data_IF_155063261394
#
_entry.id   IF_155063261394
#
_cell.length_a   1.000
_cell.length_b   1.000
_cell.length_c   1.000
_cell.angle_alpha   90.00
_cell.angle_beta   90.00
_cell.angle_gamma   90.00
#
_symmetry.space_group_name_H-M   'P 1'
#
loop_
_entity.id
_entity.type
_entity.pdbx_description
1 polymer ?
#
# COMPACT_ATOMS: atom_id res chain seq x y z
N UNK A 1 -10.56 16.67 10.44
CA UNK A 1 -10.52 16.11 9.48
C UNK A 1 -11.70 14.46 9.69
N UNK A 2 -11.28 14.05 8.64
CA UNK A 2 -12.27 13.01 8.31
C UNK A 2 -11.33 11.90 8.46
N UNK A 3 -12.05 10.02 9.73
CA UNK A 3 -11.17 9.47 9.87
C UNK A 3 -11.66 8.29 8.90
N UNK A 4 -10.59 7.63 8.34
CA UNK A 4 -10.58 6.46 7.33
C UNK A 4 -10.20 5.23 8.47
N UNK A 5 -10.41 4.19 8.86
CA UNK A 5 -9.48 2.60 8.54
C UNK A 5 -9.24 2.14 7.29
N UNK A 6 -8.09 1.44 7.12
CA UNK A 6 -7.82 0.39 6.33
C UNK A 6 -7.74 -0.97 6.64
N UNK A 7 -8.68 -1.96 6.07
CA UNK A 7 -8.52 -3.15 6.55
C UNK A 7 -8.31 -4.26 5.55
N UNK A 8 -7.25 -4.88 5.58
CA UNK A 8 -7.03 -5.85 4.51
C UNK A 8 -7.69 -6.84 4.35
N UNK A 9 -7.38 -6.71 3.52
CA UNK A 9 -8.65 -8.24 2.68
C UNK A 9 -8.21 -9.41 2.37
N UNK A 10 -7.13 -9.44 1.49
CA UNK A 10 -6.37 -10.18 0.87
C UNK A 10 -4.94 -9.87 0.94
N UNK A 11 -3.59 -10.61 0.70
CA UNK A 11 -3.21 -10.43 0.04
C UNK A 11 -2.06 -11.74 -0.79
N UNK A 12 -1.58 -11.36 -1.69
CA UNK A 12 -0.61 -12.26 -2.26
C UNK A 12 1.10 -11.88 -2.19
N UNK A 13 1.73 -12.93 -3.02
CA UNK A 13 3.15 -12.90 -3.14
C UNK A 13 3.27 -11.15 -4.15
N UNK A 14 2.58 -10.73 -4.59
CA UNK A 14 2.65 -9.44 -5.46
C UNK A 14 1.67 -8.51 -5.49
N UNK A 15 0.56 -8.69 -4.77
CA UNK A 15 -0.53 -7.72 -4.32
C UNK A 15 -0.82 -7.78 -2.98
N UNK A 16 -1.30 -6.66 -2.57
CA UNK A 16 -2.17 -6.47 -1.40
C UNK A 16 -3.75 -5.88 -2.22
N UNK A 17 -4.59 -6.23 -0.94
CA UNK A 17 -5.88 -5.65 -1.53
C UNK A 17 -6.40 -4.95 -0.08
N UNK A 18 -7.26 -4.21 0.14
CA UNK A 18 -7.38 -3.48 1.13
C UNK A 18 -8.97 -2.73 1.10
N UNK A 19 -9.80 -2.57 1.68
CA UNK A 19 -10.75 -1.91 1.99
C UNK A 19 -10.96 -0.61 2.73
N UNK A 20 -11.21 0.39 2.13
CA UNK A 20 -11.27 1.58 2.95
C UNK A 20 -12.73 1.81 3.71
N UNK A 21 -12.46 2.21 5.12
CA UNK A 21 -13.53 1.84 5.90
C UNK A 21 -14.02 3.55 6.62
N UNK A 22 -14.84 4.01 6.44
CA UNK A 22 -15.18 5.10 7.00
C UNK A 22 -15.49 4.98 8.18
N UNK A 23 -16.02 6.35 9.10
CA UNK A 23 -15.97 6.33 10.69
C UNK A 23 -16.92 5.41 11.37
N UNK A 24 -17.74 5.10 10.62
CA UNK A 24 -19.26 3.89 10.84
C UNK A 24 -18.81 2.81 10.65
N UNK A 25 -17.54 2.26 9.98
CA UNK A 25 -16.90 1.18 9.47
C UNK A 25 -17.87 0.00 8.44
N UNK A 26 -18.21 1.25 7.54
CA UNK A 26 -18.45 0.75 6.20
C UNK A 26 -17.58 1.06 5.03
N UNK A 27 -17.68 0.23 4.25
CA UNK A 27 -16.98 0.02 3.29
C UNK A 27 -17.13 1.08 2.28
N UNK A 28 -16.10 1.55 2.20
CA UNK A 28 -16.32 2.86 1.14
C UNK A 28 -16.01 2.72 -0.67
N UNK A 29 -14.68 1.87 -0.80
CA UNK A 29 -14.54 1.06 -1.62
C UNK A 29 -12.88 0.13 -1.55
N UNK A 30 -12.76 -0.57 -2.75
CA UNK A 30 -11.49 -1.63 -2.56
C UNK A 30 -10.13 -0.57 -3.29
N UNK A 31 -9.07 -0.94 -2.88
CA UNK A 31 -8.32 -0.91 -3.51
C UNK A 31 -7.04 -1.84 -3.35
N UNK A 32 -6.24 -1.99 -4.37
CA UNK A 32 -5.36 -2.52 -4.90
C UNK A 32 -4.04 -2.14 -4.72
N UNK A 33 -2.94 -2.59 -4.65
CA UNK A 33 -1.56 -2.12 -4.76
C UNK A 33 -0.92 -3.51 -5.21
N UNK A 34 -0.19 -3.51 -6.58
CA UNK A 34 0.23 -4.73 -7.36
C UNK A 34 1.93 -3.99 -7.34
N UNK A 35 2.92 -5.23 -6.85
CA UNK A 35 4.17 -4.91 -6.71
C UNK A 35 4.67 -6.00 -7.64
N UNK A 36 4.53 -6.02 -8.75
CA UNK A 36 4.77 -7.16 -9.99
C UNK A 36 6.33 -7.67 -9.63
N UNK A 37 6.78 -8.68 -10.24
CA UNK A 37 8.47 -8.57 -10.45
C UNK A 37 8.89 -8.16 -11.16
N UNK A 38 7.88 -7.50 -12.42
CA UNK A 38 8.35 -6.48 -13.38
C UNK A 38 8.63 -5.44 -12.71
N UNK A 39 7.62 -4.39 -11.83
CA UNK A 39 8.05 -3.42 -11.26
C UNK A 39 9.42 -3.32 -11.02
N UNK A 40 9.18 -4.33 -9.42
CA UNK A 40 9.98 -4.39 -8.41
C UNK A 40 11.87 -4.70 -9.39
N UNK A 41 11.71 -5.30 -10.47
CA UNK A 41 13.00 -5.64 -11.55
C UNK A 41 13.28 -4.06 -11.95
N UNK A 42 12.33 -3.14 -12.59
CA UNK A 42 12.31 -2.04 -13.09
C UNK A 42 13.25 -1.19 -11.46
N UNK A 43 12.39 -1.07 -10.53
CA UNK A 43 12.93 -0.25 -9.67
C UNK A 43 14.56 -0.60 -9.17
N UNK A 44 14.99 -2.20 -9.11
CA UNK A 44 16.59 -2.80 -9.01
C UNK A 44 17.47 -1.90 -10.03
N UNK A 45 16.83 -2.18 -11.32
CA UNK A 45 17.77 -1.84 -12.44
C UNK A 45 17.70 -0.76 -12.26
N UNK A 46 17.18 0.50 -12.04
CA UNK A 46 17.56 1.72 -11.54
C UNK A 46 18.34 2.35 -10.62
N UNK A 47 18.74 1.18 -9.70
CA UNK A 47 19.77 0.94 -8.36
C UNK A 47 19.07 1.34 -7.08
N UNK A 48 17.42 1.38 -7.00
CA UNK A 48 17.26 1.52 -5.55
C UNK A 48 17.40 0.39 -4.99
N UNK A 49 17.30 0.65 -3.47
CA UNK A 49 17.36 -1.04 -2.73
C UNK A 49 15.99 -1.06 -2.22
N UNK A 50 15.55 -2.22 -1.37
CA UNK A 50 14.46 -2.74 -0.69
C UNK A 50 13.85 -1.38 -0.23
N UNK A 51 14.51 -0.51 0.59
CA UNK A 51 14.20 0.34 1.42
C UNK A 51 13.37 1.53 0.60
N UNK A 52 13.76 1.98 -0.15
CA UNK A 52 13.26 3.19 -1.34
C UNK A 52 12.31 2.21 -2.40
N UNK A 53 12.23 1.22 -2.09
CA UNK A 53 11.11 0.54 -3.26
C UNK A 53 10.14 0.44 -2.74
N UNK A 54 9.99 0.16 -1.15
CA UNK A 54 9.12 -0.34 -0.49
C UNK A 54 8.35 1.51 0.30
N UNK A 55 9.48 2.46 0.24
CA UNK A 55 8.69 3.55 0.30
C UNK A 55 8.18 4.12 -0.88
N UNK A 56 8.12 4.00 -2.07
CA UNK A 56 7.59 4.27 -3.14
C UNK A 56 6.13 4.01 -3.20
N UNK A 57 6.45 2.51 -2.84
CA UNK A 57 4.91 1.94 -2.97
C UNK A 57 3.85 3.03 -1.72
N UNK A 58 4.65 2.89 -0.56
CA UNK A 58 3.91 4.08 0.30
C UNK A 58 3.33 5.21 -0.47
N UNK A 59 4.28 6.27 -1.00
CA UNK A 59 3.90 7.24 -1.42
C UNK A 59 2.72 7.38 -2.52
N UNK A 60 2.88 6.04 -3.16
CA UNK A 60 1.95 5.83 -4.34
C UNK A 60 0.34 5.41 -3.91
N UNK A 61 0.35 4.67 -2.27
CA UNK A 61 -0.46 4.30 -1.64
C UNK A 61 -1.38 6.15 -0.58
N UNK A 62 -0.45 6.84 -0.47
CA UNK A 62 -0.61 8.21 0.18
C UNK A 62 -1.71 8.79 -1.06
N UNK A 63 -1.01 8.70 -1.83
CA UNK A 63 -1.87 9.55 -3.15
C UNK A 63 -2.90 8.92 -3.64
N UNK A 64 -3.18 7.82 -4.03
CA UNK A 64 -4.36 6.80 -4.62
C UNK A 64 -5.05 6.93 -3.05
N UNK A 65 -4.98 6.88 -2.08
CA UNK A 65 -6.06 7.51 -0.84
C UNK A 65 -6.44 8.77 -1.11
N UNK A 66 -4.99 9.67 -0.91
CA UNK A 66 -5.92 11.24 -1.20
C UNK A 66 -6.74 11.57 -2.11
N UNK A 67 -6.23 10.80 -3.66
CA UNK A 67 -7.34 10.81 -4.15
C UNK A 67 -8.46 10.32 -4.41
N UNK A 68 -9.04 9.29 -3.74
CA UNK A 68 -10.42 8.53 -3.81
C UNK A 68 -10.96 9.40 -2.39
N UNK A 69 -10.54 9.77 -1.27
CA UNK A 69 -11.53 10.28 -0.68
C UNK A 69 -11.05 11.39 0.16
N UNK A 70 -10.40 12.42 -0.93
CA UNK A 70 -9.61 13.78 -0.71
C UNK A 70 -8.96 13.62 0.40
N UNK A 71 -8.47 15.06 0.22
CA UNK A 71 -7.00 15.92 1.33
C UNK A 71 -7.54 15.62 2.85
N UNK A 72 -8.69 15.82 3.11
CA UNK A 72 -8.80 16.69 4.32
C UNK A 72 -9.28 14.88 5.14
N UNK A 73 -8.83 13.82 5.11
CA UNK A 73 -8.61 12.64 5.36
C UNK A 73 -7.37 12.16 6.37
N UNK A 74 -7.30 11.56 7.49
CA UNK A 74 -6.54 10.94 7.81
C UNK A 74 -6.56 9.40 7.91
N UNK A 75 -5.58 8.42 8.18
CA UNK A 75 -5.54 6.86 8.06
C UNK A 75 -5.48 7.02 9.67
N UNK A 76 -6.95 6.47 9.92
CA UNK A 76 -6.92 6.42 11.73
C UNK A 76 -6.38 4.70 12.17
N UNK A 77 -6.17 3.67 11.38
CA UNK A 77 -5.29 2.63 11.46
C UNK A 77 -5.19 1.44 9.94
N UNK A 78 -4.82 0.60 10.20
CA UNK A 78 -4.53 -0.74 9.02
C UNK A 78 -3.71 -0.02 8.67
N UNK A 79 -2.91 1.00 8.55
CA UNK A 79 -1.63 1.60 7.63
C UNK A 79 -0.48 0.31 7.83
N UNK A 80 -0.26 0.15 8.76
CA UNK A 80 0.75 -0.86 8.94
C UNK A 80 0.33 -2.67 9.05
N UNK A 81 -0.88 -2.86 8.50
CA UNK A 81 -1.30 -4.09 8.55
C UNK A 81 -1.18 -4.02 6.73
N UNK A 82 -1.02 -3.11 6.02
CA UNK A 82 -1.21 -3.25 4.87
C UNK A 82 0.01 -2.85 4.44
N UNK A 83 0.89 -1.85 4.70
CA UNK A 83 2.67 -1.59 4.51
C UNK A 83 3.38 -2.86 4.93
N UNK A 84 3.15 -3.49 5.86
CA UNK A 84 4.22 -5.10 6.28
C UNK A 84 4.26 -6.30 4.98
N UNK A 85 2.87 -6.44 4.66
CA UNK A 85 3.36 -7.30 3.52
C UNK A 85 3.83 -6.41 1.84
N UNK A 86 3.68 -5.56 2.00
CA UNK A 86 4.34 -4.96 1.07
C UNK A 86 6.10 -5.29 1.31
N UNK A 87 6.61 -4.27 2.55
CA UNK A 87 7.63 -4.20 3.15
C UNK A 87 8.21 -5.91 2.51
N UNK A 88 7.64 -6.35 3.29
CA UNK A 88 7.94 -7.96 3.85
C UNK A 88 8.40 -8.73 1.76
N UNK A 89 7.70 -8.70 0.97
CA UNK A 89 7.53 -8.85 -0.39
C UNK A 89 8.36 -8.24 -1.40
N UNK A 90 8.95 -7.06 -0.87
CA UNK A 90 9.92 -5.91 -1.36
C UNK A 90 10.97 -6.43 -1.39
N UNK A 91 11.05 -6.72 0.21
CA UNK A 91 12.91 -6.86 0.75
C UNK A 91 12.53 -8.37 0.63
N UNK A 92 11.94 -9.31 0.29
CA UNK A 92 12.26 -10.94 -0.34
C UNK A 92 12.38 -10.89 -2.07
N UNK A 93 12.31 -9.81 -2.39
CA UNK A 93 12.62 -9.92 -3.85
C UNK A 93 13.85 -9.25 -4.10
N UNK A 94 13.81 -8.33 -3.60
CA UNK A 94 15.47 -7.38 -3.40
C UNK A 94 16.66 -8.57 -2.51
N UNK A 95 16.21 -9.19 -1.75
CA UNK A 95 17.19 -10.07 -1.37
C UNK A 95 17.48 -11.06 -2.35
N UNK A 96 17.15 -11.53 -3.19
CA UNK A 96 17.23 -12.62 -3.96
C UNK A 96 18.27 -12.21 -5.20
#
# INVERSE_FOLDING_TARGET
MRKISLKKEYSTPTKVCFGVMDPEGRKRCTMDIDFSPYDLGELKAKGMDAVAAAARFEDELKEMISGLIGKEWECSGGWEDIMGPVREAVTSYFGR
#
